data_IF_893122511337
#
_entry.id   IF_893122511337
#
_cell.length_a   1.000
_cell.length_b   1.000
_cell.length_c   1.000
_cell.angle_alpha   90.00
_cell.angle_beta   90.00
_cell.angle_gamma   90.00
#
_symmetry.space_group_name_H-M   'P 1'
#
loop_
_entity.id
_entity.type
_entity.pdbx_description
1 polymer ?
#
# COMPACT_ATOMS: atom_id res chain seq x y z
N UNK A 1 11.13 23.03 -60.23
CA UNK A 1 12.20 23.14 -59.73
C UNK A 1 12.28 21.22 -58.97
N UNK A 2 12.01 20.16 -59.48
CA UNK A 2 12.38 19.01 -58.87
C UNK A 2 13.21 18.67 -57.59
N UNK A 3 13.44 17.66 -56.76
CA UNK A 3 12.63 15.79 -57.02
C UNK A 3 12.03 15.14 -55.83
N UNK A 4 11.45 14.34 -56.47
CA UNK A 4 11.24 13.27 -55.55
C UNK A 4 12.10 12.51 -54.74
N UNK A 5 11.99 12.13 -53.98
CA UNK A 5 12.56 10.51 -53.33
C UNK A 5 11.52 9.59 -53.44
N UNK A 6 11.87 8.12 -53.94
CA UNK A 6 11.41 7.08 -54.13
C UNK A 6 11.61 6.57 -52.72
N UNK A 7 10.27 5.83 -52.26
CA UNK A 7 10.41 4.70 -51.57
C UNK A 7 10.30 3.29 -52.42
N UNK A 8 10.85 2.58 -51.69
CA UNK A 8 10.93 1.30 -52.23
C UNK A 8 9.55 0.60 -51.95
N UNK A 9 9.03 -0.35 -52.87
CA UNK A 9 7.99 -1.73 -52.52
C UNK A 9 9.17 -2.47 -51.70
N UNK A 10 8.35 -2.95 -50.20
CA UNK A 10 8.82 -4.13 -49.65
C UNK A 10 7.17 -4.93 -49.85
N UNK A 11 7.72 -5.94 -49.95
CA UNK A 11 6.21 -7.08 -50.30
C UNK A 11 5.80 -7.34 -48.64
N UNK A 12 4.37 -7.37 -48.24
CA UNK A 12 3.60 -8.03 -47.35
C UNK A 12 2.39 -8.08 -47.94
N UNK A 13 1.71 -9.66 -47.34
CA UNK A 13 0.89 -10.45 -47.15
C UNK A 13 0.09 -9.75 -46.67
N UNK A 14 -1.21 -9.88 -47.40
CA UNK A 14 -2.69 -9.86 -47.46
C UNK A 14 -3.11 -10.87 -45.91
N UNK A 15 -4.19 -9.51 -45.39
CA UNK A 15 -5.32 -9.32 -44.96
C UNK A 15 -5.49 -8.15 -44.31
N UNK A 16 -5.49 -6.77 -44.97
CA UNK A 16 -5.96 -5.27 -44.47
C UNK A 16 -6.60 -4.49 -45.88
N UNK A 17 -7.07 -5.44 -46.68
CA UNK A 17 -7.81 -4.39 -47.86
C UNK A 17 -9.54 -4.34 -47.07
N UNK A 18 -9.79 -4.49 -46.42
CA UNK A 18 -11.37 -3.88 -46.61
C UNK A 18 -11.65 -2.76 -45.77
N UNK A 19 -10.47 -1.38 -45.79
CA UNK A 19 -10.61 -0.52 -44.65
C UNK A 19 -10.74 0.86 -44.97
N UNK A 20 -9.85 0.56 -46.61
CA UNK A 20 -9.49 1.85 -47.61
C UNK A 20 -10.00 1.95 -48.27
N UNK A 21 -11.71 2.10 -48.42
CA UNK A 21 -12.63 2.22 -49.95
C UNK A 21 -13.87 2.61 -49.83
N UNK A 22 -13.83 3.47 -48.60
CA UNK A 22 -14.87 4.53 -48.07
C UNK A 22 -14.75 5.42 -47.36
N UNK A 23 -13.92 6.54 -47.88
CA UNK A 23 -13.66 7.90 -47.44
C UNK A 23 -13.34 8.73 -48.47
N UNK A 24 -13.65 8.48 -50.00
CA UNK A 24 -13.22 9.63 -50.46
C UNK A 24 -13.81 10.72 -51.15
N UNK A 25 -15.04 10.59 -50.05
CA UNK A 25 -16.49 11.27 -50.47
C UNK A 25 -17.04 11.67 -49.47
N UNK A 26 -16.96 12.67 -48.50
CA UNK A 26 -17.45 12.81 -47.65
C UNK A 26 -16.95 14.47 -46.50
N UNK A 27 -17.02 15.39 -47.12
CA UNK A 27 -16.64 16.98 -46.15
C UNK A 27 -17.98 16.97 -45.16
N UNK A 28 -17.98 16.68 -43.60
CA UNK A 28 -18.66 16.76 -42.59
C UNK A 28 -19.44 15.32 -42.34
N UNK A 29 -19.15 14.88 -41.34
CA UNK A 29 -19.81 13.90 -40.69
C UNK A 29 -19.58 14.17 -38.63
N UNK A 30 -20.84 14.99 -38.09
CA UNK A 30 -21.25 14.92 -36.87
C UNK A 30 -22.27 13.77 -35.90
N UNK A 31 -20.96 13.07 -35.62
CA UNK A 31 -21.90 11.95 -35.01
C UNK A 31 -22.55 12.18 -33.38
N UNK A 32 -23.90 12.22 -33.69
CA UNK A 32 -24.73 12.08 -32.47
C UNK A 32 -25.27 10.76 -32.43
N UNK A 33 -25.84 10.31 -31.14
CA UNK A 33 -26.72 9.25 -30.73
C UNK A 33 -26.19 7.75 -30.46
N UNK A 34 -26.11 7.15 -29.62
CA UNK A 34 -27.19 6.33 -28.71
C UNK A 34 -28.11 4.91 -29.49
N UNK A 35 -27.77 4.24 -29.59
CA UNK A 35 -28.55 2.87 -28.49
C UNK A 35 -27.98 1.66 -28.27
N UNK A 36 -28.27 1.37 -26.94
CA UNK A 36 -28.20 -0.22 -26.24
C UNK A 36 -27.83 -1.15 -26.83
N UNK A 37 -26.61 -2.16 -26.40
CA UNK A 37 -27.14 -3.32 -25.65
C UNK A 37 -27.31 -4.81 -26.63
N UNK A 38 -26.36 -5.31 -26.72
CA UNK A 38 -26.79 -7.18 -26.52
C UNK A 38 -25.45 -7.45 -25.79
N UNK A 39 -25.24 -7.70 -24.80
CA UNK A 39 -24.22 -8.64 -23.89
C UNK A 39 -24.38 -10.07 -24.41
N UNK A 40 -23.48 -10.87 -24.37
CA UNK A 40 -23.17 -12.26 -23.84
C UNK A 40 -21.77 -12.48 -23.67
N UNK A 41 -21.31 -13.51 -22.84
CA UNK A 41 -20.13 -13.78 -21.87
C UNK A 41 -19.49 -15.05 -22.70
N UNK A 42 -18.14 -14.93 -23.01
CA UNK A 42 -17.09 -16.07 -23.25
C UNK A 42 -15.99 -15.10 -22.50
N UNK A 43 -15.92 -15.39 -21.19
CA UNK A 43 -14.64 -15.97 -19.95
C UNK A 43 -12.97 -15.29 -20.48
N UNK A 44 -12.53 -14.34 -19.63
CA UNK A 44 -11.48 -14.15 -19.57
C UNK A 44 -10.23 -15.17 -19.74
N UNK A 45 -8.83 -15.00 -19.60
CA UNK A 45 -7.99 -15.03 -18.36
C UNK A 45 -7.43 -13.18 -18.48
N UNK A 46 -7.08 -13.06 -17.03
CA UNK A 46 -6.51 -11.78 -16.24
C UNK A 46 -4.93 -11.98 -16.81
N UNK A 47 -4.52 -10.46 -16.76
CA UNK A 47 -4.27 -9.42 -15.14
C UNK A 47 -4.48 -8.34 -15.71
N UNK A 48 -4.97 -6.89 -15.93
CA UNK A 48 -5.25 -6.12 -15.65
C UNK A 48 -4.37 -5.06 -14.99
N UNK A 49 -3.05 -4.25 -15.33
CA UNK A 49 -2.93 -3.06 -14.22
C UNK A 49 -3.03 -1.80 -13.84
N UNK A 50 -2.99 -1.55 -12.79
CA UNK A 50 -3.85 -0.45 -12.15
C UNK A 50 -3.79 0.74 -12.68
N UNK A 51 -4.52 1.47 -12.81
CA UNK A 51 -4.63 3.39 -13.97
C UNK A 51 -4.58 3.74 -12.74
N UNK A 52 -3.18 4.51 -12.80
CA UNK A 52 -3.27 6.46 -12.60
C UNK A 52 -4.43 6.74 -11.53
N UNK A 53 -2.93 7.31 -10.48
CA UNK A 53 -3.36 8.18 -9.73
C UNK A 53 -2.98 9.46 -9.98
N UNK A 54 -3.78 9.83 -10.94
CA UNK A 54 -3.74 11.51 -10.96
C UNK A 54 -5.63 11.67 -9.77
N UNK A 55 -5.37 13.15 -9.57
CA UNK A 55 -6.60 13.55 -8.99
C UNK A 55 -7.57 13.32 -9.96
N UNK A 56 -8.59 12.81 -10.04
CA UNK A 56 -9.48 12.63 -10.99
C UNK A 56 -10.56 13.94 -10.59
N UNK A 57 -11.70 13.72 -11.67
CA UNK A 57 -13.18 14.51 -11.42
C UNK A 57 -14.12 13.54 -10.49
N UNK A 58 -14.39 14.23 -9.27
CA UNK A 58 -14.50 12.78 -7.79
C UNK A 58 -15.87 13.13 -7.59
N UNK A 59 -16.85 13.30 -9.09
CA UNK A 59 -18.65 13.47 -8.52
C UNK A 59 -18.99 13.68 -7.03
N UNK A 60 -18.64 12.02 -6.03
CA UNK A 60 -19.17 11.50 -4.92
C UNK A 60 -18.14 12.80 -3.57
N UNK A 61 -17.38 13.09 -3.58
CA UNK A 61 -16.82 14.17 -3.60
C UNK A 61 -17.40 15.72 -3.29
N UNK A 62 -18.16 15.49 -1.70
CA UNK A 62 -18.34 16.87 -1.44
C UNK A 62 -17.90 18.19 -0.19
N UNK A 63 -16.74 17.14 0.24
CA UNK A 63 -15.41 18.24 1.12
C UNK A 63 -14.11 17.47 1.24
N UNK A 64 -13.10 18.64 1.62
CA UNK A 64 -12.01 17.46 1.48
C UNK A 64 -11.70 16.76 2.53
N UNK A 65 -11.14 15.79 2.61
CA UNK A 65 -10.33 15.16 4.02
C UNK A 65 -11.82 13.48 4.07
N UNK A 66 -12.88 13.51 2.88
CA UNK A 66 -13.39 12.60 2.86
C UNK A 66 -13.27 11.07 2.14
N UNK A 67 -13.37 10.48 2.50
CA UNK A 67 -13.81 8.96 1.30
C UNK A 67 -15.15 8.58 0.94
N UNK A 68 -15.17 8.53 -0.16
CA UNK A 68 -16.27 8.20 -0.78
C UNK A 68 -16.12 6.62 -1.80
N UNK A 69 -16.61 5.38 -1.30
CA UNK A 69 -17.26 4.72 -2.48
C UNK A 69 -17.56 4.74 -3.68
N UNK A 70 -16.22 4.46 -4.80
CA UNK A 70 -17.10 4.42 -6.15
C UNK A 70 -18.29 3.22 -6.83
N UNK A 71 -19.93 3.70 -6.30
CA UNK A 71 -20.91 2.74 -6.32
C UNK A 71 -20.63 1.55 -7.90
N UNK A 72 -20.16 2.83 -8.98
CA UNK A 72 -19.84 2.37 -10.60
C UNK A 72 -18.69 0.92 -10.60
N UNK A 73 -18.14 0.81 -9.23
CA UNK A 73 -16.69 -0.30 -9.42
C UNK A 73 -17.50 -1.42 -8.35
N UNK A 74 -18.23 -1.04 -8.30
CA UNK A 74 -18.81 -2.39 -7.25
C UNK A 74 -18.50 -2.16 -5.76
N UNK A 75 -18.02 -0.63 -5.46
CA UNK A 75 -17.32 -0.18 -4.09
C UNK A 75 -16.23 -0.78 -3.86
N UNK A 76 -15.19 -1.36 -4.94
CA UNK A 76 -13.79 -2.21 -5.30
C UNK A 76 -13.02 -0.62 -5.30
N UNK A 77 -13.49 0.54 -5.51
CA UNK A 77 -12.51 1.66 -5.74
C UNK A 77 -13.16 2.31 -5.21
N UNK A 78 -12.45 3.95 -4.35
CA UNK A 78 -13.02 4.35 -3.37
C UNK A 78 -12.15 6.22 -3.99
N UNK A 79 -12.78 7.18 -3.66
CA UNK A 79 -12.08 8.46 -4.13
C UNK A 79 -11.79 9.18 -2.65
N UNK A 80 -10.44 9.59 -2.27
CA UNK A 80 -9.55 10.25 -1.58
C UNK A 80 -9.91 11.94 -1.68
N UNK A 81 -11.12 12.50 -1.33
CA UNK A 81 -11.56 13.67 -1.15
C UNK A 81 -10.81 14.91 -1.03
N UNK A 82 -9.89 15.83 -2.37
CA UNK A 82 -9.23 16.69 -1.91
C UNK A 82 -9.70 18.09 -1.95
N UNK A 83 -11.08 18.34 -2.86
CA UNK A 83 -11.81 19.94 -2.64
C UNK A 83 -12.92 18.95 -3.40
N UNK A 84 -14.03 19.98 -3.15
CA UNK A 84 -15.68 19.87 -3.88
C UNK A 84 -15.21 19.54 -5.30
N UNK A 85 -15.45 18.07 -5.39
CA UNK A 85 -15.55 17.23 -6.68
C UNK A 85 -14.61 17.10 -7.52
N UNK A 86 -13.31 16.88 -6.22
CA UNK A 86 -11.64 16.33 -6.78
C UNK A 86 -11.36 15.42 -5.94
N UNK A 87 -10.68 14.28 -6.20
CA UNK A 87 -10.08 13.44 -4.99
C UNK A 87 -9.55 11.98 -6.54
N UNK A 88 -8.10 11.54 -5.50
CA UNK A 88 -7.56 10.69 -5.38
C UNK A 88 -8.10 9.25 -5.58
N UNK A 89 -8.26 8.47 -7.20
CA UNK A 89 -8.96 6.91 -7.09
C UNK A 89 -8.49 5.96 -6.67
N UNK A 90 -8.36 5.34 -5.95
CA UNK A 90 -8.07 4.29 -5.26
C UNK A 90 -8.86 3.18 -5.33
N UNK A 91 -8.27 2.11 -5.60
CA UNK A 91 -8.63 0.73 -5.73
C UNK A 91 -8.74 -0.19 -4.34
N UNK A 92 -9.59 -0.87 -3.68
CA UNK A 92 -9.30 -1.87 -3.16
C UNK A 92 -8.51 -3.06 -3.36
N UNK A 93 -8.18 -3.90 -2.18
CA UNK A 93 -7.08 -5.03 -2.18
C UNK A 93 -8.16 -5.98 -2.91
N UNK A 94 -7.57 -7.10 -3.91
CA UNK A 94 -8.78 -8.10 -4.64
C UNK A 94 -9.17 -8.94 -3.10
N UNK A 95 -10.76 -8.62 -3.84
CA UNK A 95 -11.76 -9.61 -2.89
C UNK A 95 -12.21 -8.50 -1.35
N UNK A 96 -11.45 -6.90 -1.64
CA UNK A 96 -12.63 -6.12 -0.95
C UNK A 96 -13.08 -5.17 -1.56
N UNK A 97 -14.08 -4.34 -0.77
CA UNK A 97 -14.76 -3.42 -0.64
C UNK A 97 -14.38 -2.40 -0.21
N UNK A 98 -14.77 -1.07 -0.71
CA UNK A 98 -14.31 0.48 0.35
C UNK A 98 -15.92 0.42 0.97
N UNK A 99 -15.77 0.24 2.52
CA UNK A 99 -16.42 0.15 3.37
C UNK A 99 -16.66 1.73 4.01
N UNK A 100 -17.65 2.95 3.81
CA UNK A 100 -17.85 4.09 4.30
C UNK A 100 -17.85 4.18 5.80
N UNK A 101 -18.45 3.38 6.69
CA UNK A 101 -17.97 3.30 8.01
C UNK A 101 -16.72 3.04 8.69
N UNK A 102 -15.86 2.71 8.19
CA UNK A 102 -14.52 2.52 8.59
C UNK A 102 -13.36 3.23 7.61
N UNK A 103 -14.79 3.93 7.17
CA UNK A 103 -13.08 4.66 5.92
C UNK A 103 -11.64 3.75 5.35
N UNK A 104 -12.26 2.15 5.32
CA UNK A 104 -11.31 1.15 4.77
C UNK A 104 -11.85 0.62 3.91
N UNK A 105 -10.75 0.03 3.49
CA UNK A 105 -11.11 -1.23 2.15
C UNK A 105 -11.64 -2.64 3.25
N UNK A 106 -12.68 -3.41 3.13
CA UNK A 106 -13.31 -4.23 3.64
C UNK A 106 -14.10 -5.48 3.39
N UNK A 107 -14.08 -6.73 3.89
CA UNK A 107 -15.09 -7.48 3.01
C UNK A 107 -16.52 -7.70 2.49
N UNK A 108 -16.94 -7.37 1.62
CA UNK A 108 -17.78 -7.29 0.80
C UNK A 108 -19.36 -7.76 2.08
N UNK A 109 -19.06 -8.92 3.01
CA UNK A 109 -19.49 -9.39 3.75
C UNK A 109 -19.94 -9.21 4.89
N UNK A 110 -19.57 -7.35 5.30
CA UNK A 110 -19.07 -6.59 6.18
C UNK A 110 -19.94 -5.34 6.33
N UNK A 111 -20.81 -5.54 4.99
CA UNK A 111 -21.01 -3.63 4.55
C UNK A 111 -21.64 -4.01 3.16
N UNK A 112 -22.64 -3.20 2.51
CA UNK A 112 -23.10 -3.11 1.17
C UNK A 112 -23.02 -1.68 0.88
N UNK A 113 -22.46 -2.14 -1.04
CA UNK A 113 -22.40 -1.25 -1.92
C UNK A 113 -23.52 -0.19 -2.08
N UNK A 114 -23.37 1.43 -1.86
CA UNK A 114 -24.18 2.10 -2.97
C UNK A 114 -25.86 2.37 -2.51
N UNK A 115 -26.13 2.02 -1.12
CA UNK A 115 -27.28 2.70 -0.67
C UNK A 115 -27.50 2.44 0.57
N UNK A 116 -27.56 4.22 1.72
CA UNK A 116 -27.92 3.97 2.48
C UNK A 116 -28.84 3.14 3.34
N UNK A 117 -29.01 2.48 4.19
CA UNK A 117 -29.81 1.53 5.41
C UNK A 117 -29.64 0.17 5.63
N UNK A 118 -29.03 -0.38 7.14
CA UNK A 118 -28.81 -1.97 6.89
C UNK A 118 -28.08 -3.07 7.15
N UNK A 119 -27.49 -2.96 8.15
CA UNK A 119 -26.19 -3.89 8.36
C UNK A 119 -27.20 -5.27 8.11
N UNK A 120 -26.24 -6.40 6.74
CA UNK A 120 -27.26 -7.69 6.89
C UNK A 120 -27.12 -8.19 7.95
N UNK A 121 -28.24 -8.72 8.32
CA UNK A 121 -28.22 -10.13 9.90
C UNK A 121 -27.59 -11.04 9.28
N UNK A 122 -26.75 -12.10 10.42
CA UNK A 122 -25.65 -12.79 10.06
C UNK A 122 -26.71 -14.12 9.30
N UNK A 123 -26.08 -14.12 8.54
CA UNK A 123 -26.69 -15.54 7.57
C UNK A 123 -25.51 -16.65 7.72
N UNK A 124 -26.32 -17.50 8.83
CA UNK A 124 -25.90 -18.62 9.20
C UNK A 124 -25.51 -19.36 7.35
N UNK A 125 -24.24 -19.50 7.32
CA UNK A 125 -24.11 -20.54 6.28
C UNK A 125 -25.13 -21.69 6.45
N UNK A 126 -25.47 -22.63 5.89
CA UNK A 126 -26.03 -23.94 5.56
C UNK A 126 -25.17 -25.09 5.63
N UNK A 127 -25.41 -26.06 6.34
CA UNK A 127 -24.61 -26.81 6.09
C UNK A 127 -24.29 -27.65 4.95
N UNK A 128 -22.97 -28.24 4.55
CA UNK A 128 -22.39 -28.38 3.02
C UNK A 128 -22.67 -30.19 3.28
N UNK A 129 -23.58 -30.82 2.16
CA UNK A 129 -23.95 -32.10 2.38
C UNK A 129 -22.46 -33.06 2.81
N UNK A 130 -22.86 -33.57 3.25
CA UNK A 130 -22.05 -34.88 3.62
C UNK A 130 -21.28 -35.45 2.35
N UNK A 131 -20.11 -35.43 2.15
CA UNK A 131 -19.44 -36.38 1.15
C UNK A 131 -19.94 -37.88 0.85
N UNK A 132 -20.60 -38.77 -0.05
CA UNK A 132 -20.91 -39.88 -0.56
C UNK A 132 -19.70 -40.58 -0.52
N UNK A 133 -19.62 -41.55 0.37
CA UNK A 133 -18.81 -42.68 0.40
C UNK A 133 -18.40 -43.90 -0.59
N UNK A 134 -17.63 -44.08 -1.16
CA UNK A 134 -17.73 -45.39 -2.27
C UNK A 134 -17.56 -47.08 -1.06
N UNK A 135 -18.51 -47.44 -1.91
CA UNK A 135 -18.39 -48.88 -1.15
C UNK A 135 -17.17 -49.62 -0.84
N UNK A 136 -16.77 -50.44 0.36
CA UNK A 136 -15.89 -50.93 0.84
C UNK A 136 -15.82 -52.20 0.12
N UNK A 137 -14.01 -52.60 -0.06
CA UNK A 137 -13.45 -54.13 -0.46
C UNK A 137 -13.34 -54.65 0.87
N UNK A 138 -13.72 -55.95 0.70
CA UNK A 138 -13.39 -57.32 1.78
C UNK A 138 -12.61 -57.30 2.30
N UNK A 139 -12.74 -57.28 3.62
CA UNK A 139 -11.60 -57.47 4.94
C UNK A 139 -10.86 -59.20 4.95
N UNK A 140 -9.43 -58.55 5.10
CA UNK A 140 -9.18 -59.54 5.49
C UNK A 140 -9.03 -60.34 7.33
N UNK A 141 -9.13 -61.81 7.53
CA UNK A 141 -9.36 -62.39 8.53
C UNK A 141 -8.47 -61.97 9.60
N UNK A 142 -9.16 -62.34 11.20
CA UNK A 142 -8.52 -61.48 12.57
C UNK A 142 -7.13 -62.24 13.05
N UNK A 143 -6.66 -62.20 14.02
CA UNK A 143 -5.90 -62.56 14.85
C UNK A 143 -6.62 -62.18 16.33
N UNK A 144 -6.92 -63.15 17.45
CA UNK A 144 -6.91 -63.22 18.03
C UNK A 144 -7.09 -61.87 19.53
N UNK A 145 -7.64 -62.17 20.59
CA UNK A 145 -7.57 -60.43 21.32
C UNK A 145 -7.13 -61.13 22.54
N UNK A 146 -6.22 -59.65 23.36
CA UNK A 146 -5.70 -59.65 24.78
C UNK A 146 -6.56 -58.77 25.48
N UNK A 147 -6.27 -58.92 26.99
CA UNK A 147 -7.71 -58.98 27.60
C UNK A 147 -7.65 -57.41 28.18
N UNK A 148 -8.46 -56.39 28.46
CA UNK A 148 -9.24 -55.75 28.93
C UNK A 148 -8.86 -55.11 29.91
N UNK A 149 -8.37 -53.50 30.13
CA UNK A 149 -7.76 -53.03 31.05
C UNK A 149 -9.13 -52.53 31.87
N UNK A 150 -9.44 -52.56 32.73
CA UNK A 150 -10.63 -52.12 33.86
C UNK A 150 -10.46 -50.59 34.03
N UNK A 151 -11.79 -49.49 33.18
CA UNK A 151 -12.13 -48.07 33.97
C UNK A 151 -12.87 -48.10 34.85
N UNK A 152 -12.30 -47.16 35.90
CA UNK A 152 -13.33 -46.45 37.14
C UNK A 152 -14.89 -45.88 36.38
N UNK A 153 -15.63 -45.49 37.11
CA UNK A 153 -16.69 -45.14 37.28
C UNK A 153 -16.75 -44.17 36.91
N UNK A 154 -17.86 -43.32 36.11
CA UNK A 154 -17.71 -41.97 35.87
C UNK A 154 -18.45 -40.83 37.10
N UNK A 155 -17.94 -40.16 36.96
CA UNK A 155 -18.57 -39.03 37.65
C UNK A 155 -19.43 -38.09 37.56
N UNK A 156 -20.57 -37.74 38.28
CA UNK A 156 -21.75 -37.17 37.88
C UNK A 156 -21.78 -36.11 37.32
N UNK A 157 -22.68 -35.25 36.20
CA UNK A 157 -22.58 -34.10 35.60
C UNK A 157 -22.63 -33.17 36.41
N UNK A 158 -22.40 -31.70 35.62
CA UNK A 158 -22.66 -30.62 36.97
C UNK A 158 -23.69 -30.06 36.21
N UNK A 159 -24.98 -29.14 36.91
CA UNK A 159 -26.45 -28.96 36.97
C UNK A 159 -26.10 -27.35 36.05
N UNK A 160 -26.34 -27.28 35.45
CA UNK A 160 -26.57 -25.66 34.84
C UNK A 160 -27.67 -25.01 35.55
N UNK A 161 -26.86 -23.64 35.93
CA UNK A 161 -28.10 -22.45 36.45
C UNK A 161 -28.10 -21.61 35.57
N UNK A 162 -29.87 -21.46 36.17
CA UNK A 162 -30.22 -20.40 34.87
C UNK A 162 -29.70 -19.00 34.58
N UNK A 163 -29.86 -18.65 33.57
CA UNK A 163 -29.26 -17.01 33.15
C UNK A 163 -29.94 -16.08 34.15
N UNK A 164 -29.03 -15.11 34.11
CA UNK A 164 -29.10 -13.90 34.56
C UNK A 164 -29.31 -12.61 33.34
N UNK A 165 -30.42 -12.27 34.17
CA UNK A 165 -31.41 -10.95 32.93
C UNK A 165 -30.14 -9.65 32.47
N UNK A 166 -30.74 -9.57 31.76
CA UNK A 166 -29.91 -8.42 30.92
C UNK A 166 -29.85 -7.07 31.31
N UNK A 167 -28.22 -6.27 30.91
CA UNK A 167 -28.28 -4.91 31.69
C UNK A 167 -29.36 -3.88 30.42
N UNK A 168 -29.14 -3.30 31.88
CA UNK A 168 -30.32 -1.59 31.03
C UNK A 168 -28.99 -0.57 30.91
N UNK A 169 -29.40 -0.32 29.58
CA UNK A 169 -28.30 0.88 28.82
C UNK A 169 -28.36 2.14 29.75
N UNK A 170 -27.47 2.69 30.18
CA UNK A 170 -26.99 3.79 30.94
C UNK A 170 -27.02 5.22 29.62
N UNK A 171 -27.52 6.27 30.01
CA UNK A 171 -27.47 7.05 28.88
C UNK A 171 -25.98 7.53 28.51
N UNK A 172 -25.74 8.45 27.46
CA UNK A 172 -24.34 8.50 26.99
C UNK A 172 -24.01 9.60 28.05
N UNK A 173 -22.21 9.03 27.78
CA UNK A 173 -21.25 10.11 28.64
C UNK A 173 -21.15 11.44 27.70
N UNK A 174 -20.76 12.70 27.96
CA UNK A 174 -20.41 13.81 26.96
C UNK A 174 -19.26 13.35 26.27
N UNK A 175 -18.66 13.65 25.37
CA UNK A 175 -17.57 13.93 24.41
C UNK A 175 -16.09 13.72 24.34
N UNK A 176 -15.14 12.80 24.58
CA UNK A 176 -13.83 13.04 25.26
C UNK A 176 -13.48 14.60 24.62
N UNK A 177 -12.46 15.55 25.48
CA UNK A 177 -11.98 16.29 25.55
C UNK A 177 -10.08 15.68 25.23
N UNK A 178 -9.48 15.92 24.11
CA UNK A 178 -8.36 15.74 23.72
C UNK A 178 -7.29 15.57 24.86
N UNK A 179 -6.94 14.59 25.70
CA UNK A 179 -5.83 14.03 26.01
C UNK A 179 -4.54 14.40 25.26
N UNK A 180 -3.25 15.20 26.16
CA UNK A 180 -2.15 15.64 25.62
C UNK A 180 -1.88 13.97 25.46
N UNK A 181 -0.68 13.85 24.26
CA UNK A 181 0.19 12.09 23.76
C UNK A 181 0.51 11.81 24.90
N UNK A 182 0.04 10.39 24.66
CA UNK A 182 1.07 10.15 25.89
C UNK A 182 2.27 9.77 25.45
N UNK A 183 3.27 9.75 26.47
CA UNK A 183 5.27 9.34 26.60
C UNK A 183 5.16 7.96 25.62
N UNK A 184 5.94 8.52 24.78
CA UNK A 184 6.75 7.57 24.39
C UNK A 184 7.01 6.22 25.10
N UNK A 185 7.33 4.72 25.27
CA UNK A 185 7.51 3.86 26.34
C UNK A 185 8.96 4.21 26.48
N UNK A 186 9.16 4.27 28.13
CA UNK A 186 10.13 4.23 28.48
C UNK A 186 10.57 2.82 28.65
N UNK A 187 11.49 2.41 27.89
CA UNK A 187 12.35 1.04 27.80
C UNK A 187 13.27 1.39 28.77
N UNK A 188 12.87 0.72 30.16
CA UNK A 188 14.12 0.89 31.18
C UNK A 188 14.56 -1.03 30.57
N UNK A 189 15.77 -0.87 29.75
CA UNK A 189 16.73 -2.25 29.40
C UNK A 189 17.16 -2.20 27.98
N UNK A 190 18.18 -2.19 28.00
CA UNK A 190 19.17 -1.83 26.48
C UNK A 190 19.36 -0.33 26.61
N UNK A 191 20.64 0.25 26.34
CA UNK A 191 20.76 1.55 26.67
C UNK A 191 20.10 2.59 25.77
N UNK A 192 19.50 3.56 26.29
CA UNK A 192 18.46 3.87 25.18
C UNK A 192 18.90 5.74 24.62
N UNK A 193 17.98 5.96 23.90
CA UNK A 193 18.60 7.30 22.71
C UNK A 193 19.54 8.49 23.84
N UNK A 194 20.86 8.98 23.34
CA UNK A 194 21.32 10.00 23.93
C UNK A 194 20.25 11.05 24.59
N UNK A 195 20.64 11.85 25.72
CA UNK A 195 20.07 13.12 26.26
C UNK A 195 19.64 14.19 25.33
N UNK A 196 18.68 14.43 25.17
CA UNK A 196 17.51 15.40 23.80
C UNK A 196 17.05 14.50 22.49
N UNK A 197 17.49 12.83 22.84
CA UNK A 197 16.84 12.09 21.63
C UNK A 197 15.99 11.55 21.72
N UNK A 198 15.32 11.38 20.80
CA UNK A 198 13.53 10.83 20.74
C UNK A 198 13.86 9.28 20.46
N UNK A 199 13.26 8.34 20.95
CA UNK A 199 13.53 6.56 20.18
C UNK A 199 12.41 6.85 19.28
N UNK A 200 13.34 6.10 18.12
CA UNK A 200 12.35 5.85 16.97
C UNK A 200 12.54 4.27 16.05
N UNK A 201 11.64 3.77 15.03
CA UNK A 201 12.08 3.15 14.11
C UNK A 201 12.36 3.26 12.74
N UNK A 202 13.61 2.70 12.61
CA UNK A 202 14.16 3.06 10.89
C UNK A 202 14.08 2.01 10.14
N UNK A 203 13.39 2.25 8.64
CA UNK A 203 13.63 1.14 7.59
C UNK A 203 14.39 1.52 6.54
N UNK A 204 14.77 1.12 5.65
CA UNK A 204 15.51 1.88 4.20
C UNK A 204 14.61 1.61 3.05
N UNK A 205 14.72 2.28 2.34
CA UNK A 205 13.81 2.27 0.95
C UNK A 205 14.79 3.17 -0.18
N UNK A 206 14.39 3.14 -1.30
CA UNK A 206 15.33 3.70 -2.40
C UNK A 206 14.28 3.80 -3.29
N UNK A 207 14.29 5.31 -3.11
CA UNK A 207 13.29 6.30 -4.16
C UNK A 207 13.70 6.26 -5.68
N UNK A 208 14.65 5.06 -5.69
CA UNK A 208 15.30 5.28 -7.20
C UNK A 208 16.05 4.24 -7.79
N UNK A 209 15.22 3.19 -7.46
CA UNK A 209 16.04 1.53 -7.51
C UNK A 209 15.91 1.32 -9.08
N UNK A 210 17.40 0.61 -9.10
CA UNK A 210 17.55 -0.19 -9.99
C UNK A 210 16.70 -0.80 -11.25
N UNK A 211 16.60 -0.76 -12.23
CA UNK A 211 15.61 -2.08 -12.79
C UNK A 211 15.73 -3.29 -12.70
N UNK A 212 15.13 -3.95 -12.27
CA UNK A 212 15.03 -5.67 -12.15
C UNK A 212 15.67 -5.89 -10.42
N UNK A 213 15.63 -5.25 -9.73
CA UNK A 213 15.89 -5.30 -8.21
C UNK A 213 14.74 -5.25 -7.65
N UNK A 214 14.69 -6.26 -6.36
CA UNK A 214 13.21 -6.74 -5.37
C UNK A 214 12.97 -5.64 -5.15
N UNK A 215 13.03 -3.91 -4.65
CA UNK A 215 13.26 -2.88 -4.91
C UNK A 215 12.28 -2.23 -5.40
N UNK A 216 12.78 -2.44 -7.00
CA UNK A 216 11.86 -2.15 -8.12
C UNK A 216 10.51 -2.78 -8.39
N UNK A 217 11.08 -4.23 -8.18
CA UNK A 217 10.12 -5.38 -9.00
C UNK A 217 8.63 -5.53 -8.05
N UNK A 218 9.31 -5.93 -6.58
CA UNK A 218 8.37 -6.48 -5.53
C UNK A 218 7.98 -5.76 -5.22
N UNK A 219 8.80 -4.09 -4.20
CA UNK A 219 7.97 -3.66 -3.70
C UNK A 219 7.86 -2.17 -4.09
N UNK A 220 7.05 -2.10 -5.70
CA UNK A 220 7.03 -1.01 -6.77
C UNK A 220 7.83 0.38 -6.76
N UNK A 221 9.17 -0.08 -6.09
CA UNK A 221 10.11 1.16 -5.83
C UNK A 221 10.64 1.93 -7.29
N UNK A 222 10.20 1.46 -8.74
CA UNK A 222 10.89 2.09 -9.60
C UNK A 222 9.03 2.50 -10.37
N UNK A 223 7.70 2.04 -9.83
CA UNK A 223 6.34 3.12 -10.70
C UNK A 223 6.58 3.91 -9.68
N UNK A 224 6.92 4.14 -8.60
CA UNK A 224 7.29 5.45 -7.76
C UNK A 224 8.40 6.50 -7.59
N UNK A 225 9.47 6.04 -8.71
CA UNK A 225 10.66 6.66 -8.42
C UNK A 225 10.40 8.08 -8.25
N UNK A 226 11.19 8.69 -7.66
CA UNK A 226 10.92 10.04 -7.81
C UNK A 226 9.66 10.90 -7.66
N UNK A 227 8.76 10.42 -6.83
CA UNK A 227 7.86 11.02 -6.40
C UNK A 227 7.80 10.67 -5.16
N UNK A 228 6.94 11.55 -4.28
CA UNK A 228 6.78 12.40 -2.91
C UNK A 228 5.18 12.50 -2.08
N UNK A 229 5.28 12.24 -1.47
CA UNK A 229 3.63 12.96 -0.44
C UNK A 229 4.03 14.48 -0.76
N UNK A 230 5.27 15.23 -0.11
CA UNK A 230 4.63 16.53 -0.39
C UNK A 230 5.52 17.32 -1.42
N UNK A 231 6.18 16.60 -2.33
CA UNK A 231 7.07 17.32 -3.31
C UNK A 231 6.68 16.93 -4.83
N UNK A 232 5.45 17.34 -5.41
CA UNK A 232 4.83 16.59 -6.58
C UNK A 232 5.31 17.01 -8.08
N UNK A 233 6.38 16.11 -8.82
CA UNK A 233 6.75 16.35 -10.35
C UNK A 233 6.00 17.03 -11.17
N UNK A 234 4.51 16.47 -10.96
CA UNK A 234 3.93 16.75 -12.09
C UNK A 234 2.76 15.92 -12.45
N UNK A 235 2.15 15.62 -13.47
CA UNK A 235 1.05 14.84 -13.84
C UNK A 235 1.97 13.39 -14.80
N UNK A 236 1.37 12.72 -14.96
CA UNK A 236 1.96 11.88 -16.31
C UNK A 236 1.22 12.15 -17.16
N UNK A 237 2.19 12.56 -18.84
CA UNK A 237 1.84 13.21 -19.87
C UNK A 237 1.08 14.25 -19.67
N UNK A 238 2.20 15.35 -18.62
CA UNK A 238 1.48 17.07 -18.95
C UNK A 238 3.15 17.78 -18.45
N UNK A 239 3.00 19.05 -18.52
CA UNK A 239 4.37 19.57 -18.49
C UNK A 239 4.28 19.39 -17.13
N UNK A 240 5.86 18.80 -16.67
CA UNK A 240 6.54 18.97 -14.96
C UNK A 240 7.01 19.98 -14.24
N UNK A 241 6.70 19.76 -13.31
CA UNK A 241 7.55 21.21 -12.48
C UNK A 241 8.89 21.31 -12.71
N UNK A 242 9.27 22.40 -12.60
CA UNK A 242 10.47 22.74 -12.68
C UNK A 242 12.03 22.13 -11.85
N UNK A 243 12.32 21.36 -13.37
CA UNK A 243 13.63 20.28 -13.07
C UNK A 243 13.06 18.96 -12.72
N UNK A 244 11.78 19.09 -12.66
CA UNK A 244 11.27 17.36 -12.94
C UNK A 244 11.11 16.97 -14.22
N UNK A 245 11.51 16.30 -14.78
CA UNK A 245 11.70 15.18 -16.13
C UNK A 245 10.48 13.98 -16.46
N UNK A 246 10.25 14.38 -17.61
CA UNK A 246 9.23 12.40 -18.04
C UNK A 246 10.05 11.85 -18.08
N UNK A 247 10.05 11.04 -17.19
CA UNK A 247 10.95 10.09 -16.80
C UNK A 247 9.54 8.81 -16.37
N UNK A 248 10.21 7.00 -16.74
CA UNK A 248 9.68 5.84 -17.10
C UNK A 248 10.07 5.25 -15.73
N UNK A 249 10.42 5.95 -14.51
CA UNK A 249 10.98 5.32 -13.48
C UNK A 249 11.89 3.91 -14.00
N UNK A 250 12.70 3.38 -15.00
CA UNK A 250 13.16 1.98 -14.99
C UNK A 250 12.24 1.36 -15.21
N UNK A 251 10.64 1.56 -15.61
CA UNK A 251 10.25 0.84 -16.32
C UNK A 251 10.02 0.55 -17.68
N UNK A 252 9.53 -0.57 -18.28
CA UNK A 252 9.37 -0.82 -19.92
C UNK A 252 8.82 0.17 -20.57
N UNK A 253 8.54 1.09 -21.63
CA UNK A 253 7.30 2.15 -21.96
C UNK A 253 6.00 1.35 -22.28
N UNK A 254 4.87 1.99 -21.40
CA UNK A 254 4.44 3.83 -21.81
C UNK A 254 4.79 4.39 -20.26
N UNK A 255 4.86 3.65 -18.88
CA UNK A 255 4.91 4.36 -17.79
C UNK A 255 5.87 5.51 -17.95
N UNK A 256 6.05 6.45 -18.57
CA UNK A 256 6.29 7.91 -18.82
C UNK A 256 5.55 9.01 -17.98
N UNK A 257 6.05 9.44 -16.62
CA UNK A 257 5.14 10.42 -15.78
C UNK A 257 6.54 11.43 -15.98
N UNK A 258 5.94 12.50 -15.33
CA UNK A 258 6.87 13.75 -14.62
C UNK A 258 7.29 12.76 -13.25
N UNK A 259 8.83 13.20 -13.10
CA UNK A 259 9.59 12.23 -11.47
C UNK A 259 10.58 13.74 -11.35
N UNK A 260 10.75 13.36 -10.29
CA UNK A 260 12.33 14.11 -9.59
C UNK A 260 13.51 13.15 -10.01
N UNK A 261 14.29 14.03 -11.02
CA UNK A 261 15.68 12.96 -11.48
C UNK A 261 16.61 12.08 -10.33
N UNK A 262 17.16 10.99 -10.10
CA UNK A 262 17.74 10.74 -8.74
C UNK A 262 18.78 12.05 -8.70
N UNK A 263 19.32 11.97 -9.83
CA UNK A 263 20.24 12.65 -9.13
C UNK A 263 19.97 14.38 -8.34
N UNK A 264 18.49 14.60 -8.63
CA UNK A 264 18.10 15.89 -7.87
C UNK A 264 17.55 15.20 -6.39
N UNK A 265 16.95 13.71 -6.21
CA UNK A 265 16.57 13.16 -5.26
C UNK A 265 17.81 13.07 -4.15
N UNK A 266 18.64 12.77 -4.81
CA UNK A 266 20.27 12.17 -4.16
C UNK A 266 20.71 13.87 -3.16
N UNK A 267 20.12 15.21 -3.37
CA UNK A 267 20.30 15.99 -2.90
C UNK A 267 19.74 16.55 -1.42
N UNK A 268 18.39 15.91 -1.46
CA UNK A 268 17.07 16.08 -0.38
C UNK A 268 17.60 15.12 1.21
N UNK A 269 18.05 13.91 1.04
CA UNK A 269 18.17 13.61 1.81
C UNK A 269 16.51 13.34 2.41
N UNK A 270 16.29 12.46 2.03
CA UNK A 270 14.37 12.51 2.11
C UNK A 270 14.31 11.00 3.09
N UNK A 271 13.04 11.20 3.52
CA UNK A 271 12.53 10.41 4.52
C UNK A 271 10.74 10.41 4.43
N UNK A 272 10.43 8.93 4.69
CA UNK A 272 9.18 8.83 4.69
C UNK A 272 8.87 8.60 6.38
N UNK A 273 7.22 9.07 6.76
CA UNK A 273 7.04 8.81 8.04
C UNK A 273 5.70 7.27 8.02
N UNK A 274 5.18 7.19 8.78
CA UNK A 274 3.84 6.47 8.84
C UNK A 274 2.58 7.09 8.44
N UNK A 275 2.12 7.00 7.53
CA UNK A 275 0.67 7.61 7.22
C UNK A 275 -0.14 7.66 8.19
N UNK A 276 -0.17 6.79 9.67
CA UNK A 276 -1.42 7.13 9.94
C UNK A 276 -0.84 7.76 11.51
N UNK A 277 0.66 8.60 11.34
CA UNK A 277 1.57 8.70 12.37
C UNK A 277 2.17 10.03 11.50
N UNK A 278 1.49 11.00 10.83
CA UNK A 278 2.05 11.79 9.94
C UNK A 278 2.77 12.95 11.05
N UNK A 279 2.88 13.16 12.13
CA UNK A 279 3.53 13.95 13.30
C UNK A 279 4.90 14.18 12.71
N UNK A 280 6.00 13.58 12.06
CA UNK A 280 6.93 14.07 11.45
C UNK A 280 7.34 14.67 9.90
N UNK A 281 6.05 14.04 9.35
CA UNK A 281 5.41 14.91 8.40
C UNK A 281 6.13 16.50 8.24
N UNK A 282 6.94 16.68 7.14
CA UNK A 282 7.64 18.20 7.06
C UNK A 282 8.61 18.43 8.12
N UNK A 283 9.00 17.77 8.88
CA UNK A 283 10.41 18.02 9.48
C UNK A 283 11.57 17.63 9.34
N UNK A 284 12.48 18.45 9.32
CA UNK A 284 14.13 18.22 9.13
C UNK A 284 14.27 17.13 10.80
N UNK A 285 14.89 16.00 10.39
CA UNK A 285 14.96 15.35 11.95
C UNK A 285 17.06 15.18 11.72
N UNK A 286 17.31 15.43 12.62
CA UNK A 286 19.11 14.53 12.90
C UNK A 286 19.02 13.02 13.38
N UNK A 287 19.27 12.33 12.76
CA UNK A 287 18.86 10.57 12.99
C UNK A 287 20.55 9.91 13.34
N UNK A 288 20.47 8.83 14.33
CA UNK A 288 20.85 8.17 14.20
C UNK A 288 20.71 6.86 14.66
N UNK A 289 21.67 5.82 14.49
CA UNK A 289 21.31 4.36 15.05
C UNK A 289 21.61 4.07 16.03
N UNK A 290 20.73 3.30 17.20
CA UNK A 290 21.09 3.31 18.33
C UNK A 290 22.17 2.37 18.43
N UNK A 291 23.29 2.12 19.04
CA UNK A 291 24.43 1.49 19.41
C UNK A 291 25.05 0.79 18.35
N UNK A 292 24.96 2.07 17.54
CA UNK A 292 25.61 2.09 16.30
C UNK A 292 27.13 3.32 16.42
N UNK A 293 28.26 3.50 15.32
CA UNK A 293 29.37 4.43 15.49
C UNK A 293 28.95 5.47 16.23
N UNK A 294 28.12 6.11 16.51
CA UNK A 294 27.91 7.61 16.83
C UNK A 294 27.39 8.43 15.25
N UNK A 295 27.33 7.51 14.26
CA UNK A 295 27.40 8.85 13.31
C UNK A 295 25.85 9.38 13.08
N UNK A 296 25.95 10.39 12.75
CA UNK A 296 24.61 11.21 12.03
C UNK A 296 24.14 11.67 10.72
N UNK A 297 22.68 11.50 10.68
CA UNK A 297 22.61 11.82 9.13
C UNK A 297 21.59 12.87 9.40
N UNK A 298 21.23 14.02 8.63
CA UNK A 298 19.90 14.98 8.59
C UNK A 298 19.05 13.86 7.47
N UNK A 299 17.79 14.04 7.70
CA UNK A 299 16.60 13.61 6.74
C UNK A 299 15.48 15.10 6.48
N UNK A 300 14.82 14.76 5.63
CA UNK A 300 13.61 15.48 5.34
C UNK A 300 12.59 14.76 5.22
N UNK A 301 11.79 14.86 6.25
CA UNK A 301 10.64 13.99 5.98
C UNK A 301 9.39 14.39 5.01
N UNK A 302 9.39 14.14 3.81
CA UNK A 302 8.69 14.69 2.73
C UNK A 302 7.96 13.79 2.13
N UNK A 303 7.50 12.37 2.55
CA UNK A 303 7.21 11.23 2.31
C UNK A 303 6.44 10.57 3.65
N UNK A 304 5.27 9.85 3.06
CA UNK A 304 4.65 8.67 3.60
C UNK A 304 4.76 6.95 3.53
N UNK A 305 5.63 6.42 4.07
CA UNK A 305 4.84 4.94 4.54
C UNK A 305 3.56 4.52 4.56
N UNK A 306 2.66 4.05 3.26
CA UNK A 306 1.50 3.48 4.03
C UNK A 306 1.73 2.03 3.59
N UNK A 307 0.58 1.47 4.39
CA UNK A 307 0.50 -0.09 4.44
C UNK A 307 -0.04 -0.60 3.68
N UNK A 308 -0.62 0.32 2.70
CA UNK A 308 -1.56 -0.28 1.33
C UNK A 308 -0.60 -0.17 0.21
N UNK A 309 0.51 0.45 0.61
CA UNK A 309 1.56 0.19 -0.70
C UNK A 309 2.59 -0.99 -0.15
N UNK A 310 2.87 -1.32 0.60
CA UNK A 310 3.73 -2.43 1.23
C UNK A 310 3.01 -3.88 2.16
N UNK A 311 1.74 -4.00 1.89
CA UNK A 311 1.04 -5.11 2.80
C UNK A 311 0.95 -5.31 4.43
N UNK A 312 0.87 -3.72 5.19
CA UNK A 312 1.24 -3.61 6.79
C UNK A 312 2.55 -3.27 6.79
N UNK A 313 3.66 -3.52 5.77
CA UNK A 313 4.89 -3.29 6.49
C UNK A 313 5.39 -2.20 7.46
N UNK A 314 4.70 -1.23 7.46
CA UNK A 314 4.91 0.16 8.42
C UNK A 314 3.92 0.15 9.35
N UNK A 315 3.25 -0.20 9.99
CA UNK A 315 2.38 -0.81 10.95
C UNK A 315 2.57 -1.45 12.07
N UNK A 316 3.75 -2.84 10.79
CA UNK A 316 4.25 -3.96 11.37
C UNK A 316 5.44 -3.36 12.43
N UNK A 317 6.14 -2.76 11.55
CA UNK A 317 7.69 -2.13 11.64
C UNK A 317 7.68 -1.21 13.35
N UNK A 318 6.39 -0.38 13.10
CA UNK A 318 6.35 1.11 13.98
C UNK A 318 5.48 0.24 15.62
N UNK A 319 5.43 -1.47 15.56
CA UNK A 319 4.95 -1.96 16.41
C UNK A 319 3.62 -1.54 16.72
N UNK A 320 2.75 -1.62 15.61
CA UNK A 320 1.05 -0.71 15.46
C UNK A 320 1.80 0.89 16.27
N UNK A 321 2.31 1.61 16.25
CA UNK A 321 2.25 3.09 16.37
C UNK A 321 3.25 3.78 17.96
N UNK A 322 3.63 2.02 18.43
CA UNK A 322 4.07 1.93 19.43
C UNK A 322 5.72 3.08 19.27
N UNK A 323 6.01 2.84 18.06
CA UNK A 323 7.12 4.11 17.71
C UNK A 323 7.70 4.65 16.69
N UNK A 324 7.45 6.10 16.34
CA UNK A 324 7.92 6.64 15.30
C UNK A 324 8.40 6.19 14.31
N UNK A 325 7.92 6.05 13.02
CA UNK A 325 8.53 5.47 11.62
C UNK A 325 9.36 6.51 11.45
N UNK A 326 10.87 6.20 11.18
CA UNK A 326 11.57 7.14 10.10
C UNK A 326 12.43 6.15 9.08
N UNK A 327 11.60 6.24 7.83
CA UNK A 327 11.86 5.06 6.93
C UNK A 327 12.83 6.23 5.78
N UNK A 328 14.48 6.08 5.54
CA UNK A 328 15.13 6.39 5.47
C UNK A 328 15.78 6.35 4.33
N UNK A 329 15.49 7.11 2.98
CA UNK A 329 16.18 6.88 1.56
C UNK A 329 17.40 6.79 1.74
N UNK A 330 18.30 5.98 0.78
CA UNK A 330 18.95 5.06 0.06
C UNK A 330 20.50 5.76 0.83
N UNK A 331 20.64 7.47 0.27
CA UNK A 331 21.34 8.09 0.44
C UNK A 331 21.81 8.62 1.81
N UNK A 332 20.70 9.30 2.52
CA UNK A 332 21.28 9.18 4.32
C UNK A 332 21.55 8.37 4.35
N UNK A 333 21.00 7.21 4.50
CA UNK A 333 20.91 5.56 5.26
C UNK A 333 22.21 4.83 4.93
N UNK A 334 23.28 5.53 3.92
CA UNK A 334 24.47 5.36 3.38
C UNK A 334 25.46 5.83 4.00
N UNK A 335 24.92 6.93 4.28
CA UNK A 335 26.16 7.90 5.69
C UNK A 335 25.72 7.03 6.41
N UNK A 336 24.49 6.73 7.04
CA UNK A 336 24.47 5.91 8.63
C UNK A 336 24.84 4.71 8.39
N UNK A 337 25.18 4.10 8.00
CA UNK A 337 25.26 2.76 7.67
C UNK A 337 26.52 2.18 6.93
N UNK A 338 27.23 3.06 6.49
CA UNK A 338 28.36 3.07 5.71
C UNK A 338 28.48 1.74 4.34
N UNK A 339 26.76 1.54 3.73
CA UNK A 339 27.20 0.80 2.69
C UNK A 339 27.30 1.36 1.58
N UNK A 340 28.22 0.76 0.32
CA UNK A 340 28.02 1.25 -0.97
C UNK A 340 27.23 0.77 -2.06
N UNK A 341 26.43 2.63 -1.83
CA UNK A 341 25.28 2.76 -2.90
C UNK A 341 25.73 2.73 -4.18
N UNK A 342 26.03 3.03 -5.13
CA UNK A 342 26.83 3.57 -6.99
C UNK A 342 26.97 2.27 -7.12
N UNK A 343 27.24 0.73 -6.73
CA UNK A 343 27.22 -0.39 -7.60
C UNK A 343 26.12 -1.07 -8.07
N UNK A 344 26.58 -1.14 -9.71
CA UNK A 344 24.92 -1.67 -10.75
C UNK A 344 24.95 -2.78 -10.27
N UNK A 345 25.10 -3.57 -9.06
CA UNK A 345 24.36 -4.70 -8.30
C UNK A 345 23.67 -4.21 -7.27
N UNK A 346 23.94 -2.68 -6.72
CA UNK A 346 23.40 -2.57 -5.61
C UNK A 346 21.87 -2.91 -5.55
N UNK A 347 21.37 -3.36 -4.49
CA UNK A 347 19.73 -3.32 -3.85
C UNK A 347 19.60 -3.05 -2.25
N UNK A 348 18.88 -1.84 -1.77
CA UNK A 348 18.77 -1.45 -0.40
C UNK A 348 18.16 -2.63 0.22
N UNK A 349 17.69 -3.79 0.04
CA UNK A 349 17.05 -5.10 0.57
C UNK A 349 18.03 -6.14 0.66
N UNK A 350 19.76 -5.83 0.27
CA UNK A 350 20.71 -6.55 0.60
C UNK A 350 22.04 -5.50 1.57
N UNK A 351 21.10 -4.05 2.29
CA UNK A 351 22.04 -3.92 2.92
C UNK A 351 21.62 -4.53 4.12
N UNK A 352 23.08 -4.77 5.04
CA UNK A 352 23.30 -5.58 6.39
C UNK A 352 22.32 -4.45 7.28
N UNK A 353 21.54 -5.14 8.06
CA UNK A 353 21.02 -4.54 9.29
C UNK A 353 21.91 -4.23 10.54
N UNK A 354 21.76 -3.24 11.07
CA UNK A 354 23.28 -3.28 12.27
C UNK A 354 22.31 -4.52 13.42
N UNK A 355 23.79 -5.44 13.69
CA UNK A 355 23.28 -6.34 14.61
C UNK A 355 23.17 -5.97 16.08
N UNK A 356 22.91 -6.79 17.21
CA UNK A 356 22.30 -6.86 18.85
C UNK A 356 22.35 -5.95 19.81
N UNK A 357 22.03 -4.68 19.03
CA UNK A 357 22.26 -3.20 19.91
C UNK A 357 21.48 -2.29 18.95
N UNK A 358 21.01 -2.11 18.04
CA UNK A 358 20.38 -1.44 16.92
C UNK A 358 19.19 -1.90 16.67
N UNK A 359 18.48 -3.40 16.62
CA UNK A 359 16.96 -3.40 16.30
C UNK A 359 16.66 -3.51 17.04
N UNK A 360 14.87 -2.96 17.18
CA UNK A 360 13.83 -3.24 17.87
C UNK A 360 13.68 -4.61 18.50
N UNK A 361 12.98 -4.95 19.63
CA UNK A 361 12.85 -5.88 20.08
C UNK A 361 11.56 -6.51 19.75
N UNK A 362 11.53 -7.49 18.50
CA UNK A 362 9.93 -8.25 17.92
C UNK A 362 9.76 -7.39 17.17
N UNK A 363 10.68 -6.47 16.58
CA UNK A 363 10.53 -5.90 15.13
C UNK A 363 11.13 -7.03 13.62
N UNK A 364 10.57 -7.37 12.68
CA UNK A 364 11.14 -7.99 11.28
C UNK A 364 12.23 -7.78 11.35
N UNK A 365 12.96 -8.49 10.64
CA UNK A 365 14.50 -8.10 9.69
C UNK A 365 14.49 -7.25 8.90
N UNK A 366 15.35 -6.13 9.07
CA UNK A 366 15.29 -4.83 8.61
C UNK A 366 15.01 -3.73 9.19
N UNK A 367 14.12 -3.59 10.84
CA UNK A 367 13.94 -3.05 11.19
C UNK A 367 15.40 -2.40 12.23
N UNK A 368 15.30 -1.30 12.44
CA UNK A 368 16.53 -0.71 13.28
C UNK A 368 16.00 0.16 14.59
N UNK A 369 16.44 0.03 15.13
CA UNK A 369 16.08 1.03 16.65
C UNK A 369 17.19 2.43 16.26
N UNK A 370 15.81 3.82 15.95
CA UNK A 370 16.95 4.69 16.07
C UNK A 370 16.92 5.74 16.78
N UNK A 371 17.82 6.37 16.83
CA UNK A 371 17.42 8.26 17.42
C UNK A 371 17.27 9.13 16.71
N UNK A 372 16.09 10.06 17.19
CA UNK A 372 16.16 11.42 16.31
C UNK A 372 16.05 12.53 17.41
N UNK A 373 16.41 13.31 16.81
CA UNK A 373 16.27 15.07 17.31
C UNK A 373 15.77 15.43 15.95
N UNK A 374 14.62 16.19 16.55
CA UNK A 374 14.17 17.62 15.53
C UNK A 374 14.92 18.61 15.35
N UNK A 375 15.14 19.11 14.15
CA UNK A 375 16.35 20.28 14.19
C UNK A 375 15.42 20.94 13.32
N UNK A 376 14.36 20.84 13.18
CA UNK A 376 13.08 22.24 12.71
C UNK A 376 12.30 21.70 11.28
N UNK A 377 11.82 22.76 10.65
CA UNK A 377 10.88 22.47 9.34
C UNK A 377 11.73 22.31 8.61
N UNK A 378 11.38 20.96 7.71
CA UNK A 378 12.32 20.21 6.33
C UNK A 378 12.84 21.60 5.77
N UNK A 379 13.88 21.38 4.78
CA UNK A 379 14.36 22.04 3.79
C UNK A 379 13.61 22.35 2.87
N UNK A 380 13.43 23.13 2.37
CA UNK A 380 12.17 23.84 0.63
C UNK A 380 13.08 23.45 -0.20
N UNK A 381 12.50 22.22 -0.87
CA UNK A 381 12.73 21.04 -1.93
C UNK A 381 12.01 22.01 -3.14
N UNK A 382 12.84 21.77 -4.44
CA UNK A 382 11.39 22.05 -5.19
C UNK A 382 10.73 21.23 -5.94
#
# INVERSE_FOLDING_TARGET
MCPFRSVAMGVMSGASLLCALFCLYCTTCTCTDTLSGIAEDVAKPAVPGGRRLLQQAAPLCTAAGQYKADPASSCTSYWQCTASGQGFYRQCGPGTAFNNACSCCDFPSNFVCGGGGATPAPTTKAPTPAPTTKAPTPAPTTKAPTPAPTTKAPTPAPTTKAPTPAPTTKAPTPAPTTKAPTPAPTSSGVGGCPAGWLPAVGTLYDSWPKPGTTECITYSGCEYAGQFSLVDPGPCGGPCAAGAQSLNGGLSPPNVCCRWPEAKVAQWSMAATWERDSALLGRKLQVQVLGGAGTTAFVNVKDVCSDLDCEGCCSQNTGNGAYKLIDIEKWPASTLLGFQHSSPSFDINNVPSPVQNGRRPGADAGVMAVCYKDAGPADRIP
#
